data_IF_752128464538
#
_entry.id   IF_752128464538
#
_cell.length_a   1.000
_cell.length_b   1.000
_cell.length_c   1.000
_cell.angle_alpha   90.00
_cell.angle_beta   90.00
_cell.angle_gamma   90.00
#
_symmetry.space_group_name_H-M   'P 1'
#
loop_
_entity.id
_entity.type
_entity.pdbx_description
1 polymer ?
#
# COMPACT_ATOMS: atom_id res chain seq x y z
N UNK A 1 -50.80 -8.89 -48.29
CA UNK A 1 -50.44 -8.66 -47.22
C UNK A 1 -49.52 -8.94 -46.47
N UNK A 2 -49.34 -10.66 -46.55
CA UNK A 2 -48.18 -11.03 -45.52
C UNK A 2 -47.16 -10.66 -46.37
N UNK A 3 -46.28 -10.79 -47.13
CA UNK A 3 -45.02 -10.41 -47.55
C UNK A 3 -44.60 -8.97 -47.17
N UNK A 4 -45.57 -8.54 -47.16
CA UNK A 4 -45.01 -6.43 -46.18
C UNK A 4 -44.73 -6.55 -44.82
N UNK A 5 -45.32 -7.77 -43.98
CA UNK A 5 -45.25 -8.07 -42.33
C UNK A 5 -44.60 -8.62 -42.42
N UNK A 6 -44.12 -9.63 -43.10
CA UNK A 6 -43.10 -10.72 -42.64
C UNK A 6 -41.77 -9.30 -42.85
N UNK A 7 -41.66 -8.30 -43.86
CA UNK A 7 -40.34 -7.29 -43.81
C UNK A 7 -40.59 -6.37 -43.17
N UNK A 8 -41.15 -6.14 -42.21
CA UNK A 8 -41.61 -5.02 -41.05
C UNK A 8 -40.77 -5.88 -39.81
N UNK A 9 -41.12 -7.05 -39.49
CA UNK A 9 -40.77 -7.74 -38.53
C UNK A 9 -39.35 -8.27 -38.73
N UNK A 10 -38.87 -8.89 -40.09
CA UNK A 10 -37.47 -8.91 -40.21
C UNK A 10 -36.68 -7.51 -40.13
N UNK A 11 -37.01 -6.36 -39.99
CA UNK A 11 -36.27 -5.24 -40.18
C UNK A 11 -36.27 -4.70 -38.55
N UNK A 12 -37.51 -4.83 -37.91
CA UNK A 12 -37.40 -4.98 -36.96
C UNK A 12 -36.30 -5.64 -35.96
N UNK A 13 -36.38 -7.05 -36.00
CA UNK A 13 -35.26 -7.81 -35.70
C UNK A 13 -33.85 -7.67 -35.88
N UNK A 14 -33.58 -7.11 -37.27
CA UNK A 14 -32.52 -6.72 -37.53
C UNK A 14 -32.18 -4.98 -36.65
N UNK A 15 -32.40 -4.34 -36.72
CA UNK A 15 -32.68 -2.93 -35.83
C UNK A 15 -32.36 -3.24 -34.53
N UNK A 16 -33.17 -4.36 -33.89
CA UNK A 16 -32.66 -4.46 -32.26
C UNK A 16 -31.40 -5.44 -32.05
N UNK A 17 -30.83 -6.73 -33.11
CA UNK A 17 -29.55 -7.46 -33.01
C UNK A 17 -28.60 -6.18 -32.95
N UNK A 18 -28.76 -5.26 -34.15
CA UNK A 18 -27.96 -4.16 -34.17
C UNK A 18 -27.85 -2.56 -32.98
N UNK A 19 -28.89 -3.20 -32.61
CA UNK A 19 -28.70 -1.99 -30.96
C UNK A 19 -28.05 -2.87 -29.82
N UNK A 20 -28.51 -4.54 -29.83
CA UNK A 20 -28.01 -4.80 -28.71
C UNK A 20 -26.22 -5.06 -28.93
N UNK A 21 -25.59 -5.40 -30.32
CA UNK A 21 -24.34 -5.57 -31.04
C UNK A 21 -23.92 -4.00 -30.39
N UNK A 22 -24.50 -2.85 -30.23
CA UNK A 22 -23.97 -1.63 -30.51
C UNK A 22 -23.78 -1.49 -28.64
N UNK A 23 -24.81 -1.88 -27.70
CA UNK A 23 -24.69 -2.66 -26.26
C UNK A 23 -23.53 -2.77 -26.14
N UNK A 24 -23.06 -4.56 -26.58
CA UNK A 24 -22.16 -4.94 -26.27
C UNK A 24 -20.96 -4.76 -26.50
N UNK A 25 -20.87 -3.66 -27.30
CA UNK A 25 -19.75 -3.18 -28.46
C UNK A 25 -19.39 -1.66 -27.23
N UNK A 26 -20.07 -1.27 -26.82
CA UNK A 26 -20.05 -0.16 -25.56
C UNK A 26 -19.69 -0.53 -24.17
N UNK A 27 -20.17 -1.48 -23.84
CA UNK A 27 -20.00 -2.42 -22.74
C UNK A 27 -18.56 -2.78 -22.77
N UNK A 28 -18.27 -3.50 -23.79
CA UNK A 28 -16.43 -4.22 -23.93
C UNK A 28 -15.60 -2.71 -23.88
N UNK A 29 -16.16 -1.10 -24.81
CA UNK A 29 -15.01 -0.17 -24.51
C UNK A 29 -14.87 0.22 -23.25
N UNK A 30 -15.90 0.38 -22.31
CA UNK A 30 -15.76 0.65 -20.85
C UNK A 30 -14.94 -0.20 -20.00
N UNK A 31 -15.09 -1.42 -20.63
CA UNK A 31 -14.24 -2.13 -19.65
C UNK A 31 -12.37 -2.35 -20.16
N UNK A 32 -12.11 -2.06 -21.52
CA UNK A 32 -10.82 -2.09 -22.60
C UNK A 32 -10.58 -0.66 -22.18
N UNK A 33 -10.91 0.22 -22.30
CA UNK A 33 -10.61 1.69 -22.28
C UNK A 33 -9.53 1.66 -20.93
N UNK A 34 -8.60 2.28 -20.99
CA UNK A 34 -7.25 2.65 -20.02
C UNK A 34 -8.44 3.31 -18.52
N UNK A 35 -9.26 4.00 -19.04
CA UNK A 35 -10.42 4.58 -17.73
C UNK A 35 -11.42 3.42 -17.79
N UNK A 36 -11.46 1.98 -17.53
CA UNK A 36 -12.07 1.37 -17.29
C UNK A 36 -12.15 1.39 -15.88
N UNK A 37 -13.25 0.14 -15.33
CA UNK A 37 -13.74 0.61 -13.86
C UNK A 37 -12.43 0.03 -13.17
N UNK A 38 -12.28 -0.98 -13.68
CA UNK A 38 -10.83 -2.07 -13.08
C UNK A 38 -9.82 -0.96 -12.42
N UNK A 39 -9.31 0.26 -13.29
CA UNK A 39 -8.28 0.92 -13.50
C UNK A 39 -8.69 1.92 -12.14
N UNK A 40 -9.71 2.51 -12.49
CA UNK A 40 -9.96 2.98 -11.23
C UNK A 40 -10.53 2.69 -9.50
N UNK A 41 -10.64 1.37 -9.48
CA UNK A 41 -10.26 0.56 -8.34
C UNK A 41 -8.98 0.33 -7.39
N UNK A 42 -8.30 0.05 -8.35
CA UNK A 42 -6.97 -0.60 -8.49
C UNK A 42 -6.19 0.68 -8.16
N UNK A 43 -6.65 1.70 -8.76
CA UNK A 43 -5.52 3.72 -8.31
C UNK A 43 -6.31 3.73 -7.14
N UNK A 44 -7.75 3.27 -6.72
CA UNK A 44 -8.03 3.92 -5.30
C UNK A 44 -7.25 2.60 -4.29
N UNK A 45 -6.70 1.71 -4.45
CA UNK A 45 -6.20 0.96 -3.31
C UNK A 45 -4.53 0.80 -3.46
N UNK A 46 -4.15 1.97 -4.69
CA UNK A 46 -2.59 2.17 -4.78
C UNK A 46 -2.89 3.72 -3.87
N UNK A 47 -3.69 4.60 -4.07
CA UNK A 47 -3.33 5.62 -3.02
C UNK A 47 -3.82 5.11 -1.28
N UNK A 48 -4.83 4.43 -0.98
CA UNK A 48 -4.61 4.20 0.30
C UNK A 48 -3.62 3.60 0.67
N UNK A 49 -2.85 3.10 0.37
CA UNK A 49 -1.32 2.18 0.69
C UNK A 49 -0.53 3.39 0.70
N UNK A 50 -0.58 3.84 -0.24
CA UNK A 50 0.92 5.57 -0.77
C UNK A 50 0.10 6.21 0.68
N UNK A 51 -1.27 6.54 1.05
CA UNK A 51 -1.33 7.58 2.14
C UNK A 51 -1.12 6.76 3.51
N UNK A 52 -1.17 5.42 3.75
CA UNK A 52 -0.65 4.70 4.88
C UNK A 52 0.60 4.75 4.97
N UNK A 53 1.18 4.34 3.76
CA UNK A 53 2.87 4.40 4.22
C UNK A 53 3.24 6.27 4.16
N UNK A 54 2.60 6.90 3.57
CA UNK A 54 3.27 8.24 4.32
C UNK A 54 3.23 8.42 5.60
N UNK A 55 2.19 7.96 6.14
CA UNK A 55 1.50 8.21 7.58
C UNK A 55 2.51 7.70 8.35
N UNK A 56 2.89 6.48 8.08
CA UNK A 56 3.70 5.34 9.04
C UNK A 56 5.23 6.12 8.94
N UNK A 57 5.54 6.61 7.42
CA UNK A 57 6.87 7.21 7.93
C UNK A 57 7.27 8.73 8.16
N UNK A 58 6.30 9.04 8.57
CA UNK A 58 5.89 10.47 9.06
C UNK A 58 6.44 10.29 10.90
N UNK A 59 5.30 9.03 11.26
CA UNK A 59 5.04 8.83 12.71
C UNK A 59 6.66 8.22 13.21
N UNK A 60 7.22 7.64 12.01
CA UNK A 60 8.63 7.29 12.11
C UNK A 60 9.61 8.14 12.39
N UNK A 61 9.34 9.39 11.51
CA UNK A 61 10.79 10.26 11.50
C UNK A 61 10.60 10.99 12.78
N UNK A 62 9.18 11.36 13.48
CA UNK A 62 9.06 11.81 14.42
C UNK A 62 9.41 11.11 16.24
N UNK A 63 9.44 9.72 16.07
CA UNK A 63 10.22 8.92 16.68
C UNK A 63 11.24 9.24 16.59
N UNK A 64 12.00 9.07 15.37
CA UNK A 64 13.53 8.78 15.61
C UNK A 64 13.62 10.81 15.75
N UNK A 65 13.30 11.42 15.77
CA UNK A 65 13.38 13.21 15.89
C UNK A 65 13.37 13.32 17.53
N UNK A 66 12.40 12.51 18.22
CA UNK A 66 12.42 12.33 19.55
C UNK A 66 13.30 11.67 20.41
N UNK A 67 14.09 10.23 19.91
CA UNK A 67 15.11 9.54 19.88
C UNK A 67 16.34 10.47 19.84
N UNK A 68 16.46 11.04 18.66
CA UNK A 68 17.89 12.03 18.69
C UNK A 68 17.95 13.05 19.72
N UNK A 69 16.39 13.67 19.87
CA UNK A 69 16.74 14.94 20.87
C UNK A 69 17.26 14.44 22.57
N UNK A 70 16.68 13.01 22.51
CA UNK A 70 16.69 12.47 23.90
C UNK A 70 18.25 12.31 23.47
N UNK A 71 18.77 11.49 23.17
CA UNK A 71 20.58 10.93 22.73
C UNK A 71 21.49 12.40 22.65
N UNK A 72 20.76 13.80 22.16
CA UNK A 72 21.59 14.80 22.16
C UNK A 72 21.63 15.65 23.50
N UNK A 73 20.13 15.51 24.23
CA UNK A 73 20.23 16.22 25.23
C UNK A 73 20.43 15.75 26.99
N UNK A 74 19.74 14.20 26.82
CA UNK A 74 19.90 13.66 28.11
C UNK A 74 21.26 12.59 28.49
N UNK A 75 22.22 12.96 28.81
CA UNK A 75 23.58 12.19 28.86
C UNK A 75 23.35 10.90 29.56
N UNK A 76 22.50 10.59 30.77
CA UNK A 76 21.94 9.45 31.25
C UNK A 76 21.03 8.31 30.43
N UNK A 77 20.77 8.85 29.39
CA UNK A 77 20.50 8.08 28.51
C UNK A 77 20.95 7.37 27.92
N UNK A 78 22.34 8.21 26.89
CA UNK A 78 23.56 8.16 26.35
C UNK A 78 23.96 6.85 27.33
N UNK A 79 24.37 7.65 28.53
CA UNK A 79 25.34 6.31 29.44
C UNK A 79 24.65 5.18 29.63
N UNK A 80 23.04 5.03 29.67
CA UNK A 80 22.68 3.92 29.71
C UNK A 80 22.60 3.46 28.33
N UNK A 81 22.59 3.55 27.46
CA UNK A 81 22.33 3.05 25.84
C UNK A 81 23.99 2.70 25.39
N UNK A 82 24.99 3.35 25.72
CA UNK A 82 26.01 2.59 25.75
C UNK A 82 26.94 1.94 26.73
N UNK A 83 25.89 1.67 27.92
CA UNK A 83 26.16 0.16 28.81
C UNK A 83 25.44 -1.04 28.70
N UNK A 84 24.20 -0.49 28.28
CA UNK A 84 23.16 -1.65 27.88
C UNK A 84 23.58 -2.14 26.36
N UNK A 85 23.14 -1.62 25.10
CA UNK A 85 23.54 -2.17 24.08
C UNK A 85 24.93 -2.06 23.61
N UNK A 86 26.05 -1.39 23.87
CA UNK A 86 27.40 -1.19 23.28
C UNK A 86 28.26 -2.02 24.59
N UNK A 87 27.99 -2.39 25.63
CA UNK A 87 29.28 -2.26 26.73
C UNK A 87 30.72 -1.93 27.07
N UNK A 88 29.83 -0.29 26.58
CA UNK A 88 30.73 0.62 26.68
C UNK A 88 31.30 0.98 28.35
N UNK A 89 32.27 0.73 28.75
CA UNK A 89 32.62 1.73 30.57
C UNK A 89 33.44 2.65 30.12
N UNK A 90 33.78 3.56 31.30
CA UNK A 90 34.58 4.78 31.59
C UNK A 90 36.08 4.21 31.54
N UNK A 91 37.06 4.70 31.55
CA UNK A 91 38.67 4.71 31.16
C UNK A 91 38.94 3.72 32.14
N UNK A 92 38.42 3.90 33.66
CA UNK A 92 38.41 3.31 34.73
C UNK A 92 37.81 2.53 35.41
N UNK A 93 36.49 2.09 34.22
CA UNK A 93 35.95 0.85 34.77
C UNK A 93 35.87 -0.37 33.74
N UNK A 94 35.88 -1.48 34.59
CA UNK A 94 35.87 -2.64 34.04
C UNK A 94 34.82 -3.55 34.05
N UNK A 95 34.28 -3.91 32.57
CA UNK A 95 32.90 -4.66 32.38
C UNK A 95 33.32 -6.61 32.61
N UNK A 96 32.20 -7.38 34.09
CA UNK A 96 32.49 -8.34 33.62
C UNK A 96 31.45 -8.69 33.15
N UNK A 97 31.30 -9.65 32.17
CA UNK A 97 30.59 -10.29 31.57
C UNK A 97 30.50 -11.74 32.35
N UNK A 98 29.39 -12.45 32.89
CA UNK A 98 28.95 -13.45 33.42
C UNK A 98 29.00 -14.55 32.04
N UNK A 99 30.00 -15.57 31.98
CA UNK A 99 29.71 -16.31 31.22
C UNK A 99 29.58 -17.80 32.10
N UNK A 100 28.30 -18.24 31.69
CA UNK A 100 27.85 -19.33 32.26
C UNK A 100 28.70 -20.92 31.73
N UNK A 101 29.87 -21.42 32.54
CA UNK A 101 30.49 -22.44 32.37
C UNK A 101 29.66 -23.12 32.27
N UNK A 102 29.51 -23.97 30.88
CA UNK A 102 28.99 -25.27 30.12
C UNK A 102 29.40 -26.30 31.28
N UNK A 103 28.18 -26.91 31.66
CA UNK A 103 28.54 -27.96 32.86
C UNK A 103 29.26 -29.35 31.72
N UNK A 104 30.11 -29.71 32.06
CA UNK A 104 31.27 -30.84 31.73
C UNK A 104 29.94 -31.89 30.84
#
# INVERSE_FOLDING_TARGET
MNKVKANLEQRARISFQMLVLGIIIAIVMLFISDYGFLHYWKLNGENRQLRSKIEKLHEQELELEQLKGRLEHDTAYLEKLAREKYRMAKKNEDIYRVIDKANP
#
